data_IF_649469832932
#
_entry.id   IF_649469832932
#
_cell.length_a   1.000
_cell.length_b   1.000
_cell.length_c   1.000
_cell.angle_alpha   90.00
_cell.angle_beta   90.00
_cell.angle_gamma   90.00
#
_symmetry.space_group_name_H-M   'P 1'
#
loop_
_entity.id
_entity.type
_entity.pdbx_description
1 polymer ?
#
# COMPACT_ATOMS: atom_id res chain seq x y z
N UNK A 1 -2.89 13.75 4.87
CA UNK A 1 -1.25 13.11 5.71
C UNK A 1 -0.44 12.03 4.20
N UNK A 2 -1.43 11.22 3.78
CA UNK A 2 -1.37 9.84 3.09
C UNK A 2 -0.68 10.73 1.66
N UNK A 3 -1.60 11.56 1.07
CA UNK A 3 -0.87 12.43 0.18
C UNK A 3 -0.18 13.46 -0.01
N UNK A 4 0.11 14.38 0.86
CA UNK A 4 1.49 14.70 1.21
C UNK A 4 2.46 13.81 0.87
N UNK A 5 2.50 12.64 1.77
CA UNK A 5 3.44 11.28 1.60
C UNK A 5 3.69 10.62 0.35
N UNK A 6 2.42 10.87 -0.57
CA UNK A 6 2.72 10.45 -1.92
C UNK A 6 3.06 11.39 -2.51
N UNK A 7 3.21 13.06 -2.67
CA UNK A 7 3.77 13.97 -3.57
C UNK A 7 5.34 13.78 -3.33
N UNK A 8 5.56 13.46 -1.88
CA UNK A 8 7.54 13.11 -1.91
C UNK A 8 7.93 11.98 -2.25
N UNK A 9 6.70 10.99 -1.99
CA UNK A 9 7.17 9.87 -3.18
C UNK A 9 7.40 10.31 -4.56
N UNK A 10 6.82 10.93 -5.17
CA UNK A 10 7.07 11.44 -6.41
C UNK A 10 8.47 12.46 -6.90
N UNK A 11 8.36 13.22 -6.25
CA UNK A 11 9.55 13.74 -6.09
C UNK A 11 10.98 13.36 -5.92
N UNK A 12 10.86 12.16 -4.96
CA UNK A 12 11.72 11.00 -4.90
C UNK A 12 12.38 10.14 -5.94
N UNK A 13 11.63 10.32 -6.60
CA UNK A 13 11.38 8.98 -8.20
C UNK A 13 11.95 10.37 -9.08
N UNK A 14 11.14 11.65 -8.80
CA UNK A 14 11.82 12.10 -10.28
C UNK A 14 13.32 12.75 -9.85
N UNK A 15 13.91 13.21 -8.55
CA UNK A 15 14.95 12.72 -8.20
C UNK A 15 15.86 11.63 -8.49
N UNK A 16 15.59 10.61 -8.22
CA UNK A 16 16.41 9.67 -9.05
C UNK A 16 16.31 9.74 -9.93
N UNK A 17 15.69 9.64 -11.06
CA UNK A 17 15.62 9.02 -12.75
C UNK A 17 16.54 10.48 -13.22
N UNK A 18 16.35 12.15 -12.57
CA UNK A 18 17.29 13.28 -12.87
C UNK A 18 18.41 12.98 -12.93
N UNK A 19 19.08 12.77 -11.31
CA UNK A 19 20.16 11.60 -10.90
C UNK A 19 20.97 10.72 -11.57
N UNK A 20 19.93 9.89 -12.05
CA UNK A 20 20.42 8.78 -13.04
C UNK A 20 21.27 9.12 -14.35
N UNK A 21 20.59 10.20 -14.99
CA UNK A 21 20.97 10.89 -16.23
C UNK A 21 21.95 11.22 -16.11
N UNK A 22 22.19 12.53 -15.26
CA UNK A 22 23.71 12.83 -14.28
C UNK A 22 24.56 12.12 -14.34
N UNK A 23 24.35 10.71 -13.70
CA UNK A 23 24.84 9.96 -13.51
C UNK A 23 25.88 9.06 -14.72
N UNK A 24 24.89 9.11 -15.50
CA UNK A 24 25.73 8.29 -16.68
C UNK A 24 26.45 9.37 -17.32
N UNK A 25 25.55 10.74 -17.87
CA UNK A 25 26.59 11.72 -18.61
C UNK A 25 28.02 11.80 -17.83
N UNK A 26 27.86 11.96 -16.41
CA UNK A 26 29.66 12.19 -15.83
C UNK A 26 30.16 11.14 -15.54
N UNK A 27 29.76 9.97 -16.06
CA UNK A 27 30.14 8.49 -16.53
C UNK A 27 30.80 8.49 -17.54
N UNK A 28 30.00 9.22 -18.67
CA UNK A 28 30.66 9.10 -19.86
C UNK A 28 31.97 10.06 -20.40
N UNK A 29 31.52 11.62 -19.84
CA UNK A 29 32.17 12.54 -19.90
C UNK A 29 33.62 12.65 -18.65
N UNK A 30 33.35 12.09 -17.85
CA UNK A 30 33.98 12.95 -16.83
C UNK A 30 35.24 11.64 -15.84
N UNK A 31 34.45 10.49 -16.14
CA UNK A 31 34.97 9.28 -15.66
C UNK A 31 35.14 9.16 -13.92
N UNK A 32 34.57 10.48 -13.37
CA UNK A 32 34.53 9.99 -11.84
C UNK A 32 33.41 10.72 -11.38
N UNK A 33 32.07 10.31 -10.67
CA UNK A 33 30.79 10.70 -10.14
C UNK A 33 30.79 10.54 -8.54
N UNK A 34 30.50 11.82 -7.70
CA UNK A 34 29.66 11.68 -6.48
C UNK A 34 28.22 11.17 -6.11
N UNK A 35 27.95 11.46 -7.42
CA UNK A 35 26.12 11.93 -7.64
C UNK A 35 25.43 10.54 -6.99
N UNK A 36 26.71 9.26 -7.43
CA UNK A 36 25.83 8.24 -6.82
C UNK A 36 25.24 7.94 -5.79
N UNK A 37 25.97 8.64 -4.50
CA UNK A 37 25.56 9.01 -3.04
C UNK A 37 24.42 9.16 -2.89
N UNK A 38 23.91 10.30 -3.86
CA UNK A 38 22.84 10.81 -3.65
C UNK A 38 21.95 10.59 -3.99
N UNK A 39 21.76 9.61 -5.55
CA UNK A 39 21.16 8.80 -6.23
C UNK A 39 20.38 7.39 -4.69
N UNK A 40 21.60 6.57 -3.53
CA UNK A 40 21.49 5.89 -3.33
C UNK A 40 20.54 6.14 -1.75
N UNK A 41 21.04 7.37 -1.55
CA UNK A 41 19.92 8.25 -0.54
C UNK A 41 18.70 8.58 -0.62
N UNK A 42 18.37 8.84 -2.15
CA UNK A 42 17.20 8.81 -2.50
C UNK A 42 16.26 7.85 -2.99
N UNK A 43 17.39 6.72 -3.00
CA UNK A 43 16.54 5.18 -3.21
C UNK A 43 16.05 4.76 -1.81
N UNK A 44 17.08 4.92 -0.95
CA UNK A 44 16.77 4.59 0.81
C UNK A 44 15.59 4.50 1.39
N UNK A 45 15.59 6.71 0.65
CA UNK A 45 14.18 7.29 1.37
C UNK A 45 13.21 6.97 0.83
N UNK A 46 13.35 6.26 -0.34
CA UNK A 46 11.94 5.98 -1.16
C UNK A 46 10.95 4.87 -0.44
N UNK A 47 11.88 3.82 -0.54
CA UNK A 47 11.63 2.89 0.36
C UNK A 47 11.51 2.55 1.70
N UNK A 48 11.55 3.94 2.73
CA UNK A 48 10.92 4.15 3.93
C UNK A 48 9.66 4.80 3.94
N UNK A 49 9.68 5.85 2.75
CA UNK A 49 8.53 6.45 2.40
C UNK A 49 7.02 5.59 1.62
N UNK A 50 7.54 4.39 0.90
CA UNK A 50 6.68 3.82 0.78
C UNK A 50 5.99 2.91 2.27
N UNK A 51 7.28 2.14 2.50
CA UNK A 51 6.41 2.00 4.29
C UNK A 51 6.06 2.37 4.89
N UNK A 52 6.12 4.10 5.68
CA UNK A 52 5.11 5.16 5.70
C UNK A 52 3.84 5.15 5.29
N UNK A 53 3.87 5.06 3.74
CA UNK A 53 2.66 5.33 3.27
C UNK A 53 1.20 4.44 3.42
N UNK A 54 2.19 2.78 3.78
CA UNK A 54 1.62 1.71 3.75
C UNK A 54 0.96 1.53 5.03
N UNK A 55 1.79 2.04 6.13
CA UNK A 55 1.19 1.76 7.74
C UNK A 55 -0.20 3.15 7.72
N UNK A 56 -0.01 4.42 7.28
CA UNK A 56 -0.86 5.60 6.88
C UNK A 56 -1.97 4.98 6.91
N UNK A 57 -1.97 4.20 5.08
CA UNK A 57 -2.87 3.59 4.97
C UNK A 57 -4.09 2.39 5.74
N UNK A 58 -3.11 1.30 6.44
CA UNK A 58 -3.50 0.50 7.53
C UNK A 58 -4.08 1.22 8.51
N UNK A 59 -3.71 2.33 9.30
CA UNK A 59 -4.16 2.50 10.56
C UNK A 59 -5.34 3.54 10.05
N UNK A 60 -5.46 4.22 9.13
CA UNK A 60 -6.45 4.93 8.76
C UNK A 60 -7.91 3.79 8.62
N UNK A 61 -7.24 2.93 7.63
CA UNK A 61 -8.56 1.51 7.58
C UNK A 61 -8.56 1.34 9.04
N UNK A 62 -8.21 0.92 9.40
CA UNK A 62 -8.04 0.38 10.98
C UNK A 62 -9.13 1.11 11.61
N UNK A 63 -8.42 2.41 11.92
CA UNK A 63 -9.65 3.62 12.53
C UNK A 63 -11.23 3.35 12.35
N UNK A 64 -10.87 3.23 10.68
CA UNK A 64 -12.24 3.80 9.95
C UNK A 64 -13.40 2.28 10.18
N UNK A 65 -12.42 1.09 10.22
CA UNK A 65 -13.51 -0.20 10.67
C UNK A 65 -13.98 0.16 12.46
N UNK A 66 -13.22 0.35 12.98
CA UNK A 66 -13.62 0.82 14.31
C UNK A 66 -14.88 1.31 14.96
N UNK A 67 -14.38 2.54 14.07
CA UNK A 67 -15.29 3.96 14.64
C UNK A 67 -16.87 3.68 13.37
N UNK A 68 -16.50 2.96 12.62
CA UNK A 68 -17.68 3.08 11.27
C UNK A 68 -18.96 2.09 11.58
N UNK A 69 -20.05 2.05 11.75
CA UNK A 69 -21.06 0.94 11.22
C UNK A 69 -20.73 0.02 9.81
N UNK A 70 -20.54 -1.02 10.05
CA UNK A 70 -20.30 -1.96 8.65
C UNK A 70 -21.55 -2.94 8.14
N UNK A 71 -21.59 -2.18 7.33
CA UNK A 71 -22.59 -3.09 6.02
C UNK A 71 -21.70 -4.08 5.62
N UNK A 72 -22.56 -5.14 5.70
CA UNK A 72 -22.07 -6.68 4.72
C UNK A 72 -23.33 -7.18 4.52
N UNK A 73 -23.71 -7.70 2.37
CA UNK A 73 -24.60 -7.89 2.58
C UNK A 73 -24.08 -9.73 2.41
N UNK A 74 -23.22 -10.24 2.30
CA UNK A 74 -23.12 -11.57 2.05
C UNK A 74 -22.28 -12.32 2.69
N UNK A 75 -21.56 -11.39 4.15
CA UNK A 75 -20.39 -12.54 4.77
C UNK A 75 -20.58 -12.13 6.35
N UNK A 76 -19.98 -12.59 7.30
CA UNK A 76 -19.84 -12.18 8.46
C UNK A 76 -18.50 -12.24 9.26
N UNK A 77 -17.88 -10.62 8.90
CA UNK A 77 -16.43 -10.96 9.48
C UNK A 77 -17.04 -9.29 10.77
N UNK A 78 -16.61 -10.07 12.00
CA UNK A 78 -16.48 -9.35 13.30
C UNK A 78 -15.42 -7.76 12.79
N UNK A 79 -16.01 -6.70 13.48
CA UNK A 79 -14.74 -5.52 13.54
C UNK A 79 -13.70 -5.68 14.22
N UNK A 80 -13.27 -7.04 15.26
CA UNK A 80 -12.30 -7.28 15.23
C UNK A 80 -11.00 -8.68 14.32
N UNK A 81 -12.01 -9.26 13.88
CA UNK A 81 -10.80 -9.45 12.79
C UNK A 81 -11.06 -8.74 11.31
N UNK A 82 -11.91 -7.70 11.34
CA UNK A 82 -11.49 -6.89 9.96
C UNK A 82 -10.52 -5.86 10.66
N UNK A 83 -10.19 -5.58 11.58
CA UNK A 83 -9.03 -4.46 12.05
C UNK A 83 -7.83 -5.44 12.38
N UNK A 84 -7.93 -6.58 12.36
CA UNK A 84 -6.81 -7.20 12.41
C UNK A 84 -5.65 -7.19 10.88
N UNK A 85 -5.18 -6.39 10.54
CA UNK A 85 -5.09 -6.56 9.47
C UNK A 85 -3.04 -6.82 9.50
N UNK A 86 -2.48 -7.82 8.37
CA UNK A 86 -1.36 -8.35 8.76
C UNK A 86 -0.56 -7.46 7.56
N UNK A 87 0.43 -6.68 7.13
CA UNK A 87 0.96 -6.15 6.41
C UNK A 87 1.86 -6.98 5.88
N UNK A 88 1.88 -7.42 4.70
CA UNK A 88 3.15 -8.45 4.29
C UNK A 88 3.30 -8.06 2.76
N UNK A 89 4.90 -8.36 2.41
CA UNK A 89 5.04 -7.83 1.09
C UNK A 89 5.00 -9.93 0.31
N UNK A 90 4.06 -10.41 0.39
CA UNK A 90 4.02 -11.74 -0.18
C UNK A 90 3.28 -11.30 -1.53
N UNK A 91 3.55 -12.48 -2.75
CA UNK A 91 3.14 -12.44 -4.18
C UNK A 91 1.60 -12.86 -3.84
N UNK A 92 0.85 -12.24 -4.11
CA UNK A 92 -0.46 -12.68 -4.18
C UNK A 92 -1.75 -13.17 -5.08
N UNK A 93 -2.06 -14.43 -4.61
CA UNK A 93 -2.75 -15.29 -5.35
C UNK A 93 -3.91 -15.33 -4.82
N UNK A 94 -5.39 -15.04 -5.93
CA UNK A 94 -6.15 -14.88 -5.44
C UNK A 94 -7.87 -15.46 -5.79
N UNK A 95 -8.49 -16.47 -5.34
CA UNK A 95 -9.82 -16.91 -6.11
C UNK A 95 -10.39 -15.75 -6.41
N UNK A 96 -11.20 -15.62 -7.77
CA UNK A 96 -12.64 -14.78 -8.41
C UNK A 96 -13.55 -14.77 -7.39
N UNK A 97 -13.32 -14.31 -5.93
CA UNK A 97 -14.68 -14.42 -5.00
C UNK A 97 -14.26 -12.88 -4.48
N UNK A 98 -14.81 -12.12 -4.31
CA UNK A 98 -14.65 -10.44 -3.79
C UNK A 98 -16.16 -10.36 -2.61
N UNK A 99 -15.43 -10.54 -1.33
CA UNK A 99 -16.06 -10.06 -0.70
C UNK A 99 -16.20 -8.21 -0.47
N UNK A 100 -17.44 -7.55 -0.46
CA UNK A 100 -17.77 -6.11 -0.28
C UNK A 100 -17.81 -5.52 1.21
N UNK A 101 -17.57 -4.50 2.30
CA UNK A 101 -17.75 -4.59 3.09
C UNK A 101 -17.83 -2.90 3.00
N UNK A 102 -19.06 -2.14 3.26
CA UNK A 102 -19.33 -1.05 3.62
C UNK A 102 -18.96 -0.28 5.10
N UNK A 103 -18.09 1.12 4.93
CA UNK A 103 -17.74 1.38 6.26
C UNK A 103 -19.12 2.78 6.37
N UNK A 104 -19.31 2.86 6.72
CA UNK A 104 -20.99 3.82 7.17
C UNK A 104 -20.55 4.80 8.39
N UNK A 105 -20.63 6.36 8.35
CA UNK A 105 -21.34 6.84 7.75
C UNK A 105 -20.51 7.64 6.17
N UNK A 106 -19.02 7.29 6.09
CA UNK A 106 -18.36 7.56 5.03
C UNK A 106 -18.37 7.00 3.98
N UNK A 107 -18.97 5.52 3.45
CA UNK A 107 -19.47 5.15 2.32
C UNK A 107 -18.16 4.54 1.56
N UNK A 108 -16.93 4.65 2.43
CA UNK A 108 -15.95 3.86 2.14
C UNK A 108 -16.17 2.41 1.74
N UNK A 109 -15.67 1.66 0.85
CA UNK A 109 -15.46 0.52 0.39
C UNK A 109 -14.06 -0.53 0.75
N UNK A 110 -14.19 -1.31 1.23
CA UNK A 110 -13.48 -2.90 1.03
C UNK A 110 -13.83 -3.60 0.98
N UNK A 111 -12.60 -4.35 -0.32
CA UNK A 111 -13.43 -5.48 -0.60
C UNK A 111 -12.08 -6.05 -0.16
N UNK A 112 -12.07 -7.57 -0.48
CA UNK A 112 -11.34 -8.68 0.20
C UNK A 112 -11.77 -9.64 -0.80
N UNK A 113 -10.05 -10.31 -1.10
CA UNK A 113 -10.21 -11.42 -2.22
C UNK A 113 -9.79 -12.74 -1.32
N UNK A 114 -10.39 -13.71 -1.07
CA UNK A 114 -10.14 -15.44 -0.46
C UNK A 114 -8.54 -15.41 -1.09
N UNK A 115 -7.28 -16.09 -0.23
CA UNK A 115 -6.58 -16.24 -1.05
C UNK A 115 -6.40 -17.83 -1.27
N UNK A 116 -5.78 -18.17 -2.77
CA UNK A 116 -5.83 -19.68 -3.55
C UNK A 116 -5.06 -20.48 -2.55
N UNK A 117 -4.48 -19.86 -1.67
CA UNK A 117 -3.70 -21.36 -1.11
C UNK A 117 -3.87 -21.40 0.46
N UNK A 118 -4.85 -20.27 1.14
CA UNK A 118 -5.20 -20.43 1.98
C UNK A 118 -6.84 -20.13 2.28
N UNK A 119 -7.64 -20.93 2.68
CA UNK A 119 -8.82 -20.18 2.67
C UNK A 119 -9.55 -19.58 3.57
N UNK A 120 -8.96 -19.03 5.27
CA UNK A 120 -9.03 -18.53 6.09
C UNK A 120 -8.32 -17.44 5.71
N UNK A 121 -7.71 -17.13 4.56
CA UNK A 121 -6.61 -15.62 4.61
C UNK A 121 -7.05 -14.81 3.90
N UNK A 122 -7.43 -13.83 3.70
CA UNK A 122 -8.27 -12.67 3.04
C UNK A 122 -7.46 -11.71 2.93
N UNK A 123 -7.23 -11.66 1.63
CA UNK A 123 -6.09 -9.93 1.36
C UNK A 123 -7.18 -9.00 1.08
N UNK A 124 -6.95 -7.88 2.03
CA UNK A 124 -8.00 -6.67 1.90
C UNK A 124 -7.35 -5.54 1.25
N UNK A 125 -8.42 -5.04 0.67
CA UNK A 125 -8.21 -4.19 -0.63
C UNK A 125 -8.81 -2.44 -0.15
N UNK A 126 -8.10 -1.20 0.05
CA UNK A 126 -8.91 -0.32 0.49
C UNK A 126 -9.29 0.70 -0.81
N UNK A 127 -10.56 0.43 -1.68
CA UNK A 127 -11.01 1.08 -2.51
C UNK A 127 -10.48 2.78 -3.05
N UNK A 128 -10.69 3.52 -1.35
CA UNK A 128 -10.22 4.94 -1.69
C UNK A 128 -9.22 5.15 -1.98
N UNK A 129 -8.05 3.89 -1.84
CA UNK A 129 -6.68 4.43 -2.05
C UNK A 129 -6.02 3.34 -3.23
N UNK A 130 -7.08 2.69 -4.40
CA UNK A 130 -6.48 1.53 -5.04
C UNK A 130 -5.81 2.37 -6.30
N UNK A 131 -6.31 3.34 -6.77
CA UNK A 131 -5.34 4.22 -7.77
C UNK A 131 -4.07 4.02 -7.00
N UNK A 132 -3.79 4.36 -6.08
CA UNK A 132 -2.33 4.92 -5.52
C UNK A 132 -1.42 3.61 -5.09
N UNK A 133 -2.14 2.37 -5.19
CA UNK A 133 -1.67 0.61 -4.84
C UNK A 133 -1.16 0.16 -6.28
N UNK A 134 -1.83 0.70 -7.85
CA UNK A 134 -1.58 -0.43 -8.34
C UNK A 134 -2.42 -1.59 -7.70
N UNK A 135 -3.53 -1.93 -7.63
CA UNK A 135 -4.12 -3.48 -7.29
C UNK A 135 -3.47 -3.64 -5.74
N UNK A 136 -2.76 -3.10 -5.37
CA UNK A 136 -1.75 -4.05 -3.99
C UNK A 136 -2.66 -3.64 -3.37
N UNK A 137 -2.93 -5.12 -2.03
CA UNK A 137 -3.79 -4.76 -1.08
C UNK A 137 -2.92 -4.49 0.18
N UNK A 138 -3.70 -3.61 1.02
CA UNK A 138 -3.12 -2.77 2.53
C UNK A 138 -2.77 -3.85 3.61
N UNK A 139 -3.11 -5.33 3.24
CA UNK A 139 -2.86 -6.20 3.76
C UNK A 139 -3.27 -7.82 3.85
N UNK A 140 -3.47 -8.76 4.96
CA UNK A 140 -4.12 -10.23 4.79
C UNK A 140 -5.06 -9.81 6.24
N UNK A 141 -5.94 -10.58 6.51
CA UNK A 141 -6.59 -10.98 7.62
C UNK A 141 -6.48 -12.27 7.59
N UNK A 142 -7.17 -13.16 8.57
CA UNK A 142 -6.72 -14.23 8.69
C UNK A 142 -8.38 -14.58 9.61
N UNK A 143 -9.09 -15.57 9.16
CA UNK A 143 -10.65 -15.85 9.32
C UNK A 143 -10.04 -16.69 10.49
N UNK A 144 -10.65 -16.96 11.84
CA UNK A 144 -10.76 -17.92 12.95
C UNK A 144 -12.21 -18.79 13.55
#
# INVERSE_FOLDING_TARGET
MIYIVQIIIALLILSFVIFSFVEIYCKIVKKESRTYWIMLISFALFFLMITVRNHLVKNELVENIKTSTIDQSNSFFSKRELSDIHIVSEKIRVVDKDIYIVLMPQKDTVYMNQDFHDKNKFWVHYKKYEILKITAPVGYIIKN
#
